data_IF_484126004383
#
_entry.id   IF_484126004383
#
_cell.length_a   1.000
_cell.length_b   1.000
_cell.length_c   1.000
_cell.angle_alpha   90.00
_cell.angle_beta   90.00
_cell.angle_gamma   90.00
#
_symmetry.space_group_name_H-M   'P 1'
#
loop_
_entity.id
_entity.type
_entity.pdbx_description
1 polymer ?
#
# COMPACT_ATOMS: atom_id res chain seq x y z
N UNK A 1 -19.09 18.28 12.34
CA UNK A 1 -18.44 17.38 12.05
C UNK A 1 -17.23 17.87 12.16
N UNK A 2 -16.45 17.13 13.60
CA UNK A 2 -15.38 17.40 14.52
C UNK A 2 -13.99 17.50 13.36
N UNK A 3 -13.17 18.39 13.37
CA UNK A 3 -12.02 18.82 12.74
C UNK A 3 -11.12 18.30 13.47
N UNK A 4 -10.19 17.09 12.86
CA UNK A 4 -8.93 16.52 13.22
C UNK A 4 -7.86 17.19 13.11
N UNK A 5 -7.91 17.81 14.54
CA UNK A 5 -6.32 18.30 14.92
C UNK A 5 -5.41 16.95 14.86
N UNK A 6 -4.63 17.53 13.80
CA UNK A 6 -3.09 16.95 13.83
C UNK A 6 -1.92 18.03 14.02
N UNK A 7 -1.44 18.19 15.11
CA UNK A 7 0.05 18.50 14.91
C UNK A 7 0.79 18.87 13.95
N UNK A 8 1.31 19.58 13.27
CA UNK A 8 2.73 19.84 13.10
C UNK A 8 3.24 19.14 11.64
N UNK A 9 2.55 18.25 10.90
CA UNK A 9 2.29 18.19 9.44
C UNK A 9 1.70 19.17 8.47
N UNK A 10 2.30 19.55 7.45
CA UNK A 10 1.58 20.66 7.06
C UNK A 10 0.89 19.55 5.98
N UNK A 11 -0.12 19.56 5.97
CA UNK A 11 -1.27 18.66 4.91
C UNK A 11 -0.42 18.67 3.34
N UNK A 12 -0.16 20.11 3.17
CA UNK A 12 0.57 20.62 1.80
C UNK A 12 1.38 19.91 1.41
N UNK A 13 2.53 18.92 2.06
CA UNK A 13 3.77 18.40 1.80
C UNK A 13 3.13 16.63 1.18
N UNK A 14 1.79 16.46 2.04
CA UNK A 14 1.54 14.94 1.79
C UNK A 14 1.20 14.75 0.32
N UNK A 15 0.50 15.70 0.01
CA UNK A 15 -0.17 15.79 -1.23
C UNK A 15 0.39 15.57 -2.33
N UNK A 16 1.90 16.26 -2.81
CA UNK A 16 2.71 16.24 -3.25
C UNK A 16 3.13 14.98 -3.68
N UNK A 17 2.87 14.00 -2.65
CA UNK A 17 3.70 12.69 -2.98
C UNK A 17 3.37 11.86 -3.72
N UNK A 18 4.27 11.90 -5.11
CA UNK A 18 4.20 10.77 -6.07
C UNK A 18 4.47 9.47 -5.58
N UNK A 19 3.18 8.58 -5.90
CA UNK A 19 3.86 7.41 -5.49
C UNK A 19 4.63 6.61 -6.80
N UNK A 20 5.58 6.25 -6.80
CA UNK A 20 6.60 5.33 -7.67
C UNK A 20 5.80 4.78 -8.56
N UNK A 21 6.18 5.18 -9.78
CA UNK A 21 5.67 4.04 -11.14
C UNK A 21 7.05 3.98 -11.48
N UNK A 22 7.17 2.68 -12.22
CA UNK A 22 6.70 1.57 -11.67
C UNK A 22 6.80 0.61 -9.54
N UNK A 23 5.92 0.21 -9.68
CA UNK A 23 5.46 0.00 -8.29
C UNK A 23 6.70 -0.58 -7.85
N UNK A 24 7.79 -0.03 -6.94
CA UNK A 24 9.04 -0.27 -6.18
C UNK A 24 8.42 -1.51 -5.39
N UNK A 25 7.27 -2.37 -5.14
CA UNK A 25 6.71 -3.21 -3.94
C UNK A 25 6.47 -4.56 -4.77
N UNK A 26 7.22 -5.41 -4.02
CA UNK A 26 7.30 -7.05 -4.73
C UNK A 26 6.10 -7.62 -3.60
N UNK A 27 5.60 -9.06 -4.41
CA UNK A 27 4.84 -9.95 -3.73
C UNK A 27 5.33 -10.58 -2.67
N UNK A 28 6.83 -10.46 -2.94
CA UNK A 28 7.36 -11.07 -1.58
C UNK A 28 7.69 -9.62 -0.53
N UNK A 29 7.42 -8.41 -0.56
CA UNK A 29 7.89 -7.64 0.58
C UNK A 29 6.74 -8.07 1.25
N UNK A 30 5.21 -7.54 0.12
CA UNK A 30 3.68 -8.12 0.69
C UNK A 30 3.54 -9.39 1.76
N UNK A 31 3.75 -10.56 1.34
CA UNK A 31 3.92 -11.49 2.33
C UNK A 31 4.84 -11.83 3.20
N UNK A 32 5.69 -11.22 3.55
CA UNK A 32 6.54 -11.34 4.29
C UNK A 32 6.20 -10.60 5.94
N UNK A 33 5.51 -9.46 5.63
CA UNK A 33 4.61 -8.85 7.01
C UNK A 33 4.17 -9.30 7.74
N UNK A 34 3.57 -10.58 7.21
CA UNK A 34 2.89 -11.28 8.19
C UNK A 34 3.45 -12.18 8.87
N UNK A 35 3.58 -12.15 9.96
CA UNK A 35 4.60 -13.37 10.79
C UNK A 35 3.93 -14.48 11.11
N UNK A 36 2.37 -14.36 10.67
CA UNK A 36 1.80 -16.12 10.74
C UNK A 36 1.45 -16.19 9.07
N UNK A 37 1.98 -17.28 8.79
CA UNK A 37 1.88 -18.09 7.49
C UNK A 37 1.18 -18.68 6.91
N UNK A 38 0.40 -19.37 7.96
CA UNK A 38 -0.98 -19.95 7.55
C UNK A 38 -1.95 -19.23 7.39
N UNK A 39 -1.83 -17.86 7.84
CA UNK A 39 -3.25 -17.09 7.75
C UNK A 39 -2.98 -16.02 6.55
N UNK A 40 -1.85 -16.27 5.86
CA UNK A 40 -1.33 -14.94 4.95
C UNK A 40 -2.53 -15.33 4.14
N UNK A 41 -3.78 -14.07 3.90
CA UNK A 41 -4.27 -13.71 3.01
C UNK A 41 -3.70 -12.69 1.97
N UNK A 42 -4.04 -12.76 0.94
CA UNK A 42 -3.65 -11.71 -0.31
C UNK A 42 -3.96 -10.69 -0.29
N UNK A 43 -3.47 -9.64 0.04
CA UNK A 43 -3.91 -8.16 -0.05
C UNK A 43 -3.99 -8.26 -1.18
N UNK A 44 -5.66 -6.71 -0.93
CA UNK A 44 -6.35 -6.75 -2.47
C UNK A 44 -5.28 -5.34 -2.69
N UNK A 45 -5.03 -5.15 -4.03
CA UNK A 45 -4.49 -4.03 -4.68
C UNK A 45 -4.45 -2.53 -4.20
N UNK A 46 -5.21 -2.42 -3.47
CA UNK A 46 -5.44 -1.01 -2.74
C UNK A 46 -4.22 -1.08 -1.59
N UNK A 47 -4.19 -2.15 -0.66
CA UNK A 47 -3.64 -2.40 0.17
C UNK A 47 -2.08 -2.45 -0.43
N UNK A 48 -2.28 -2.73 -1.05
CA UNK A 48 -0.35 -2.93 -1.66
C UNK A 48 0.30 -1.58 -2.35
N UNK A 49 -1.33 -0.48 -2.63
CA UNK A 49 -1.14 0.73 -3.22
C UNK A 49 -0.80 1.66 -2.02
N UNK A 50 -1.34 1.13 -0.85
CA UNK A 50 -0.94 1.98 0.59
C UNK A 50 0.25 1.80 1.14
N UNK A 51 0.29 0.32 0.61
CA UNK A 51 1.87 -0.18 1.52
C UNK A 51 3.20 0.88 0.90
N UNK A 52 2.78 1.07 -0.61
CA UNK A 52 3.68 1.23 -1.21
C UNK A 52 4.33 2.74 -0.89
N UNK A 53 2.54 3.58 -0.73
CA UNK A 53 2.96 5.00 -0.54
C UNK A 53 3.47 5.33 1.22
N UNK A 54 3.06 4.48 2.18
CA UNK A 54 3.59 4.21 3.32
C UNK A 54 5.51 3.81 3.32
N UNK A 55 6.11 3.13 2.21
CA UNK A 55 7.14 2.76 2.22
C UNK A 55 7.83 4.13 1.74
N UNK A 56 7.17 5.00 0.67
CA UNK A 56 7.86 6.38 0.04
C UNK A 56 7.77 7.29 1.00
N UNK A 57 6.77 7.55 1.83
CA UNK A 57 6.59 8.21 3.27
C UNK A 57 7.82 8.28 4.09
N UNK A 58 8.03 6.94 4.86
CA UNK A 58 9.30 6.22 4.91
C UNK A 58 10.68 7.28 4.65
N UNK A 59 10.46 6.75 3.04
CA UNK A 59 11.85 6.80 2.43
C UNK A 59 12.31 8.76 2.30
N UNK A 60 11.08 9.16 2.50
CA UNK A 60 11.25 10.91 2.73
C UNK A 60 11.25 11.22 4.03
N UNK A 61 11.85 10.18 4.58
CA UNK A 61 11.82 10.62 6.76
C UNK A 61 10.57 10.99 6.97
N UNK A 62 8.95 11.11 6.28
CA UNK A 62 7.93 11.40 7.03
C UNK A 62 7.56 9.88 7.30
N UNK A 63 7.74 10.06 9.15
CA UNK A 63 7.33 8.54 9.68
C UNK A 63 6.40 9.04 10.72
N UNK A 64 5.66 10.59 11.01
CA UNK A 64 4.81 10.12 11.97
C UNK A 64 3.50 11.05 11.25
N UNK A 65 3.33 10.12 10.11
CA UNK A 65 1.93 10.25 9.95
C UNK A 65 0.70 9.12 10.45
N UNK A 66 -0.15 9.38 10.95
CA UNK A 66 -1.05 8.57 11.13
C UNK A 66 -1.45 7.55 10.03
N UNK A 67 -1.91 6.01 10.38
CA UNK A 67 -2.28 4.94 9.37
C UNK A 67 -3.60 5.74 8.66
N UNK A 68 -4.55 6.22 9.33
CA UNK A 68 -5.76 6.69 9.16
C UNK A 68 -5.49 8.08 7.51
N UNK A 69 -5.07 8.95 8.15
CA UNK A 69 -4.24 9.75 6.76
C UNK A 69 -3.50 8.79 5.72
N UNK A 70 -3.27 8.50 6.12
CA UNK A 70 -1.84 7.49 5.16
C UNK A 70 -3.09 6.91 3.93
N UNK A 71 -4.48 6.02 4.51
CA UNK A 71 -5.15 5.67 4.17
C UNK A 71 -6.36 6.36 3.35
N UNK A 72 -6.69 7.66 3.86
CA UNK A 72 -7.24 8.81 3.09
C UNK A 72 -6.86 8.77 2.23
N UNK A 73 -5.28 9.57 1.98
CA UNK A 73 -4.26 9.96 0.66
C UNK A 73 -4.60 8.63 -0.12
N UNK A 74 -4.04 7.40 0.05
CA UNK A 74 -4.15 6.61 -0.79
C UNK A 74 -5.39 6.50 -1.70
N UNK A 75 -6.65 6.25 -0.74
CA UNK A 75 -8.01 6.53 -1.34
C UNK A 75 -8.31 7.55 -2.54
N UNK A 76 -7.89 8.76 -2.19
CA UNK A 76 -7.89 9.84 -3.09
C UNK A 76 -7.23 9.32 -4.15
N UNK A 77 -5.98 9.39 -4.40
CA UNK A 77 -4.86 9.16 -5.14
C UNK A 77 -5.10 7.97 -5.69
N UNK A 78 -5.40 6.77 -5.43
CA UNK A 78 -6.01 5.57 -6.17
C UNK A 78 -7.09 5.53 -7.08
N UNK A 79 -8.18 6.64 -6.46
CA UNK A 79 -9.52 6.99 -7.43
C UNK A 79 -8.62 7.85 -8.49
N UNK A 80 -7.88 9.23 -8.50
CA UNK A 80 -7.25 9.64 -9.60
C UNK A 80 -6.40 8.55 -10.15
N UNK A 81 -5.94 7.79 -9.91
CA UNK A 81 -4.59 6.77 -10.75
C UNK A 81 -5.58 5.93 -11.85
N UNK A 82 -4.61 6.25 -12.95
CA UNK A 82 -5.09 5.45 -14.62
C UNK A 82 -5.20 4.03 -14.19
N UNK A 83 -6.22 3.49 -15.34
CA UNK A 83 -5.99 2.31 -15.00
C UNK A 83 -4.84 0.96 -15.41
N UNK A 84 -3.89 1.39 -15.93
CA UNK A 84 -2.38 0.64 -16.33
C UNK A 84 -1.69 0.67 -14.58
N UNK A 85 -2.12 1.43 -13.89
CA UNK A 85 -1.23 1.58 -12.66
C UNK A 85 -2.22 0.63 -11.86
N UNK A 86 -3.56 0.96 -11.56
CA UNK A 86 -4.24 -0.42 -10.83
C UNK A 86 -3.96 -1.88 -11.24
N UNK A 87 -4.18 -1.83 -12.90
CA UNK A 87 -3.69 -3.02 -13.26
C UNK A 87 -2.58 -3.61 -13.07
N UNK A 88 -1.24 -3.05 -12.90
CA UNK A 88 -0.15 -3.47 -12.50
C UNK A 88 0.04 -3.91 -10.73
N UNK A 89 -0.94 -2.94 -10.04
CA UNK A 89 -0.86 -3.49 -8.38
C UNK A 89 -1.61 -4.81 -8.40
N UNK A 90 -2.97 -4.85 -9.57
CA UNK A 90 -3.45 -6.26 -9.80
C UNK A 90 -3.27 -7.31 -9.96
N UNK A 91 -2.21 -7.11 -10.64
CA UNK A 91 -1.26 -8.65 -11.19
C UNK A 91 -0.06 -8.81 -10.22
N UNK A 92 0.19 -7.86 -8.96
CA UNK A 92 0.83 -7.94 -8.22
C UNK A 92 0.20 -8.84 -7.08
N UNK A 93 -0.90 -8.64 -6.46
CA UNK A 93 -2.63 -8.84 -5.63
C UNK A 93 -2.52 -10.60 -6.52
N UNK A 94 -2.70 -10.60 -7.91
CA UNK A 94 -3.30 -12.20 -8.16
C UNK A 94 -1.67 -12.54 -8.22
N UNK A 95 -0.51 -12.47 -8.55
CA UNK A 95 0.55 -13.30 -8.16
C UNK A 95 0.85 -13.73 -6.24
N UNK A 96 0.33 -12.68 -5.77
CA UNK A 96 0.76 -13.24 -4.03
C UNK A 96 -0.61 -14.64 -3.65
N UNK A 97 -2.21 -14.09 -4.87
CA UNK A 97 -2.81 -15.24 -4.46
C UNK A 97 -2.25 -16.51 -4.97
N UNK A 98 -1.72 -16.77 -5.81
CA UNK A 98 -1.45 -17.67 -6.76
C UNK A 98 -0.03 -18.52 -5.91
N UNK A 99 0.44 -17.48 -5.62
CA UNK A 99 1.86 -18.23 -4.44
C UNK A 99 1.51 -18.73 -3.30
N UNK A 100 0.34 -18.09 -2.38
CA UNK A 100 -0.30 -18.94 -1.45
C UNK A 100 -1.07 -20.00 -2.21
N UNK A 101 -1.88 -19.68 -3.03
CA UNK A 101 -2.59 -21.01 -3.30
C UNK A 101 -1.61 -22.30 -3.77
N UNK A 102 -0.21 -21.95 -4.63
CA UNK A 102 1.04 -22.95 -4.56
C UNK A 102 1.04 -23.75 -3.37
N UNK A 103 1.82 -22.54 -1.90
CA UNK A 103 2.29 -23.02 -1.15
C UNK A 103 1.33 -24.08 0.21
N UNK A 104 0.21 -24.31 -0.29
CA UNK A 104 -1.25 -24.48 0.49
C UNK A 104 -0.89 -25.60 -0.35
N UNK A 105 -0.88 -26.47 -1.69
CA UNK A 105 -1.26 -27.50 -2.14
C UNK A 105 0.26 -28.51 -2.16
N UNK A 106 1.10 -27.78 -1.84
CA UNK A 106 2.75 -27.93 -1.99
C UNK A 106 3.36 -28.72 -0.65
N UNK A 107 2.10 -29.25 0.31
CA UNK A 107 2.35 -29.43 2.10
C UNK A 107 1.60 -30.96 1.81
#
# INVERSE_FOLDING_TARGET
METINTDGVSSANIETIKIPFPPQITAEEVLDRSKDKERRKAPNNFIIYRMALAKELKSQNISNINLINISALAALKWNNEPDEVKQAYKDISDKIRDDIKISKYTK
#
